data_IF_199390881430
#
_entry.id   IF_199390881430
#
_cell.length_a   1.000
_cell.length_b   1.000
_cell.length_c   1.000
_cell.angle_alpha   90.00
_cell.angle_beta   90.00
_cell.angle_gamma   90.00
#
_symmetry.space_group_name_H-M   'P 1'
#
loop_
_entity.id
_entity.type
_entity.pdbx_description
1 polymer ?
#
# COMPACT_ATOMS: atom_id res chain seq x y z
N UNK A 1 -14.56 41.69 -31.57
CA UNK A 1 -15.60 40.77 -31.33
C UNK A 1 -15.00 39.13 -31.62
N UNK A 2 -14.07 39.29 -32.71
CA UNK A 2 -13.58 37.99 -32.82
C UNK A 2 -12.70 37.48 -31.96
N UNK A 3 -11.66 37.89 -31.54
CA UNK A 3 -11.12 37.34 -30.20
C UNK A 3 -12.12 37.33 -28.68
N UNK A 4 -13.06 37.35 -28.57
CA UNK A 4 -13.79 37.44 -27.50
C UNK A 4 -14.93 35.85 -27.97
N UNK A 5 -14.93 36.10 -29.13
CA UNK A 5 -15.72 34.90 -29.49
C UNK A 5 -14.81 33.55 -29.43
N UNK A 6 -13.75 33.46 -29.77
CA UNK A 6 -12.55 32.49 -29.61
C UNK A 6 -11.93 32.60 -28.21
N UNK A 7 -12.12 33.13 -27.65
CA UNK A 7 -11.37 33.14 -25.92
C UNK A 7 -12.97 32.49 -24.74
N UNK A 8 -13.93 32.62 -25.36
CA UNK A 8 -15.27 32.03 -24.84
C UNK A 8 -15.01 30.27 -25.08
N UNK A 9 -14.99 30.10 -26.77
CA UNK A 9 -14.76 28.73 -27.36
C UNK A 9 -13.27 27.87 -26.59
N UNK A 10 -12.43 28.33 -26.45
CA UNK A 10 -11.06 27.65 -25.83
C UNK A 10 -11.85 27.80 -24.17
N UNK A 11 -12.68 27.97 -23.52
CA UNK A 11 -12.77 28.28 -22.12
C UNK A 11 -14.65 26.99 -22.07
N UNK A 12 -14.62 27.19 -22.87
CA UNK A 12 -15.98 26.07 -22.77
C UNK A 12 -15.37 24.48 -23.38
N UNK A 13 -14.33 24.64 -24.11
CA UNK A 13 -13.85 23.30 -24.31
C UNK A 13 -12.46 22.95 -23.01
N UNK A 14 -11.85 23.97 -22.42
CA UNK A 14 -11.48 24.13 -21.52
C UNK A 14 -12.36 23.36 -20.34
N UNK A 15 -13.67 23.66 -19.56
CA UNK A 15 -14.17 23.43 -19.22
C UNK A 15 -14.68 21.79 -19.08
N UNK A 16 -15.08 21.67 -20.68
CA UNK A 16 -15.38 20.20 -20.78
C UNK A 16 -14.73 19.17 -20.52
N UNK A 17 -13.37 19.50 -21.29
CA UNK A 17 -11.86 18.38 -20.76
C UNK A 17 -11.79 18.42 -19.22
N UNK A 18 -11.97 19.52 -18.44
CA UNK A 18 -11.79 19.51 -16.93
C UNK A 18 -12.75 18.34 -15.99
N UNK A 19 -14.25 18.64 -16.76
CA UNK A 19 -15.34 17.90 -16.27
C UNK A 19 -14.92 16.28 -16.80
N UNK A 20 -14.62 15.55 -17.69
CA UNK A 20 -14.43 14.55 -18.35
C UNK A 20 -13.34 14.21 -17.58
N UNK A 21 -12.31 14.82 -17.46
CA UNK A 21 -11.16 14.13 -16.80
C UNK A 21 -11.47 13.88 -14.63
N UNK A 22 -12.60 15.05 -14.26
CA UNK A 22 -12.75 14.42 -12.99
C UNK A 22 -13.83 13.69 -13.24
N UNK A 23 -15.07 13.32 -13.82
CA UNK A 23 -15.54 12.53 -14.11
C UNK A 23 -14.96 11.05 -14.33
N UNK A 24 -13.80 10.78 -15.15
CA UNK A 24 -12.79 9.92 -15.01
C UNK A 24 -12.57 9.49 -13.78
N UNK A 25 -12.25 10.36 -13.18
CA UNK A 25 -11.24 9.84 -11.64
C UNK A 25 -12.23 9.63 -11.05
N UNK A 26 -13.35 10.19 -10.59
CA UNK A 26 -14.75 10.09 -9.66
C UNK A 26 -14.96 8.63 -10.20
N UNK A 27 -15.06 7.41 -11.13
CA UNK A 27 -15.73 6.82 -11.33
C UNK A 27 -13.98 5.57 -11.07
N UNK A 28 -12.49 5.55 -10.52
CA UNK A 28 -11.64 5.10 -10.62
C UNK A 28 -12.15 4.31 -8.68
N UNK A 29 -11.79 2.69 -9.32
CA UNK A 29 -11.63 2.24 -8.00
C UNK A 29 -10.40 2.50 -6.62
N UNK A 30 -10.69 2.54 -5.76
CA UNK A 30 -9.37 2.99 -5.01
C UNK A 30 -8.09 2.20 -5.28
N UNK A 31 -7.93 1.45 -5.82
CA UNK A 31 -6.23 0.56 -6.36
C UNK A 31 -6.42 1.24 -7.75
N UNK A 32 -6.97 1.94 -8.55
CA UNK A 32 -6.87 2.53 -9.93
C UNK A 32 -6.47 4.09 -9.76
N UNK A 33 -7.09 4.78 -8.47
CA UNK A 33 -6.55 5.92 -7.80
C UNK A 33 -5.05 6.16 -7.17
N UNK A 34 -4.92 4.48 -6.69
CA UNK A 34 -3.38 4.62 -6.01
C UNK A 34 -2.78 4.26 -7.11
N UNK A 35 -2.53 3.86 -8.09
CA UNK A 35 -1.91 4.19 -9.26
C UNK A 35 -1.32 4.85 -10.22
N UNK A 36 -2.97 5.68 -10.11
CA UNK A 36 -2.77 7.07 -10.80
C UNK A 36 -2.18 8.15 -10.29
N UNK A 37 -1.91 8.10 -8.80
CA UNK A 37 -1.44 8.56 -7.86
C UNK A 37 0.40 8.85 -7.41
N UNK A 38 0.75 7.40 -8.25
CA UNK A 38 1.76 6.92 -8.26
C UNK A 38 2.49 6.74 -9.58
N UNK A 39 1.93 7.03 -10.37
CA UNK A 39 2.27 7.69 -12.15
C UNK A 39 2.68 6.17 -12.30
N UNK A 40 2.01 5.08 -11.82
CA UNK A 40 2.16 3.52 -12.28
C UNK A 40 1.05 3.02 -13.02
N UNK A 41 0.17 4.24 -13.31
CA UNK A 41 -1.45 3.56 -14.12
C UNK A 41 -1.42 3.69 -15.52
N UNK A 42 -0.13 4.44 -16.40
CA UNK A 42 0.07 4.73 -17.42
C UNK A 42 -1.41 5.35 -18.29
N UNK A 43 -2.29 6.11 -17.49
CA UNK A 43 -3.09 6.96 -17.84
C UNK A 43 -2.69 8.24 -17.87
N UNK A 44 -3.68 9.24 -18.89
CA UNK A 44 -3.01 10.63 -19.08
C UNK A 44 -3.39 11.33 -18.28
N UNK A 45 -4.00 10.82 -17.49
CA UNK A 45 -4.37 12.41 -15.92
C UNK A 45 -3.44 11.83 -15.43
N UNK A 46 -2.94 13.25 -15.13
CA UNK A 46 -1.79 13.66 -14.05
C UNK A 46 -1.70 13.58 -12.39
N UNK A 47 -0.67 12.70 -12.10
CA UNK A 47 -0.83 11.80 -10.85
C UNK A 47 -0.60 12.69 -10.25
N UNK A 48 -0.52 14.12 -9.69
CA UNK A 48 -0.68 14.84 -8.88
C UNK A 48 -2.67 15.19 -8.61
N UNK A 49 -2.94 15.56 -9.81
CA UNK A 49 -4.57 15.19 -9.88
C UNK A 49 -5.26 14.10 -9.45
N UNK A 50 -4.40 12.87 -9.41
CA UNK A 50 -5.44 11.80 -8.94
C UNK A 50 -5.30 12.08 -7.56
N UNK A 51 -3.75 12.06 -6.83
CA UNK A 51 -3.67 12.30 -5.32
C UNK A 51 -3.56 13.50 -4.92
N UNK A 52 -4.20 14.40 -5.54
CA UNK A 52 -5.07 16.03 -4.76
C UNK A 52 -6.84 15.26 -4.42
N UNK A 53 -7.24 14.26 -5.90
CA UNK A 53 -8.77 13.67 -5.56
C UNK A 53 -8.46 12.49 -4.65
N UNK A 54 -7.71 11.79 -4.45
CA UNK A 54 -7.55 10.59 -3.97
C UNK A 54 -7.30 11.13 -2.21
N UNK A 55 -6.79 12.27 -2.08
CA UNK A 55 -6.51 12.46 -0.58
C UNK A 55 -7.87 13.63 0.25
N UNK A 56 -8.41 14.36 -0.68
CA UNK A 56 -9.39 14.99 -0.35
C UNK A 56 -10.60 14.54 -0.63
N UNK A 57 -11.12 13.58 -1.42
CA UNK A 57 -12.62 12.84 -1.83
C UNK A 57 -12.77 11.40 -1.30
N UNK A 58 -11.53 10.77 -1.29
CA UNK A 58 -11.67 9.63 -1.46
C UNK A 58 -10.92 9.26 0.23
N UNK A 59 -10.74 7.88 0.31
CA UNK A 59 -9.68 7.03 1.48
C UNK A 59 -10.94 7.44 2.53
N UNK A 60 -11.95 7.40 2.38
CA UNK A 60 -13.23 6.83 2.95
C UNK A 60 -13.07 5.48 3.53
N UNK A 61 -14.14 5.16 4.30
CA UNK A 61 -14.31 3.69 4.57
C UNK A 61 -14.53 2.98 4.29
N UNK A 62 -15.43 3.07 3.25
CA UNK A 62 -15.84 2.04 1.79
C UNK A 62 -14.56 1.89 1.42
N UNK A 63 -13.75 2.75 0.67
CA UNK A 63 -12.27 2.51 0.09
C UNK A 63 -11.21 1.72 0.86
N UNK A 64 -11.35 2.03 1.92
CA UNK A 64 -10.28 0.92 3.11
C UNK A 64 -11.08 -0.43 3.04
N UNK A 65 -12.05 -0.58 3.32
CA UNK A 65 -12.76 -1.61 3.29
C UNK A 65 -12.64 -2.78 1.83
N UNK A 66 -12.70 -2.55 1.06
CA UNK A 66 -12.85 -2.44 -0.55
C UNK A 66 -11.22 -2.47 -0.85
N UNK A 67 -9.91 -1.74 -0.15
CA UNK A 67 -8.79 -2.00 0.02
C UNK A 67 -8.34 -3.31 0.85
N UNK A 68 -8.91 -3.57 1.82
CA UNK A 68 -8.42 -4.28 2.91
C UNK A 68 -9.28 -6.05 2.32
N UNK A 69 -10.08 -5.89 2.16
CA UNK A 69 -10.20 -7.10 1.50
C UNK A 69 -9.87 -7.40 0.18
N UNK A 70 -8.63 -7.31 -0.74
CA UNK A 70 -7.83 -7.90 -1.46
C UNK A 70 -6.94 -7.76 -0.76
N UNK A 71 -5.33 -6.71 -1.27
CA UNK A 71 -4.06 -7.22 -0.94
C UNK A 71 -4.06 -6.16 0.29
N UNK A 72 -4.99 -5.73 0.82
CA UNK A 72 -4.78 -4.91 1.93
C UNK A 72 -3.23 -3.86 1.49
N UNK A 73 -2.52 -3.64 2.33
CA UNK A 73 -1.05 -2.54 2.72
C UNK A 73 -0.31 -3.64 1.85
N UNK A 74 -0.11 -4.83 1.07
CA UNK A 74 0.59 -5.02 0.22
C UNK A 74 0.31 -4.86 -1.28
N UNK A 75 -1.01 -4.04 -1.79
CA UNK A 75 -1.04 -3.50 -2.82
C UNK A 75 -0.57 -2.31 -3.01
N UNK A 76 -0.30 -1.35 -2.01
CA UNK A 76 0.08 -0.54 -1.73
C UNK A 76 2.10 -0.06 -1.36
N UNK A 77 2.61 -1.31 -0.71
CA UNK A 77 3.87 -1.29 -0.94
C UNK A 77 4.45 -1.86 -1.99
N UNK A 78 3.84 -2.52 -2.61
CA UNK A 78 4.43 -3.28 -4.18
C UNK A 78 4.35 -2.21 -5.43
N UNK A 79 4.18 -0.95 -4.93
CA UNK A 79 4.21 0.40 -5.72
C UNK A 79 5.69 0.16 -6.33
N UNK A 80 6.41 0.89 -7.39
CA UNK A 80 7.71 1.43 -7.97
C UNK A 80 7.77 2.02 -7.01
N UNK A 81 7.25 3.56 -6.86
CA UNK A 81 6.88 4.64 -6.11
C UNK A 81 7.42 5.19 -5.29
N UNK A 82 8.73 5.57 -4.90
CA UNK A 82 9.32 6.17 -3.07
C UNK A 82 8.06 6.36 -2.62
N UNK A 83 6.81 6.97 -2.85
CA UNK A 83 6.00 7.59 -2.00
C UNK A 83 4.65 6.57 -1.38
N UNK A 84 5.35 5.39 -1.53
CA UNK A 84 4.55 4.42 -1.15
C UNK A 84 4.20 3.88 0.21
N UNK A 85 5.36 4.57 1.15
CA UNK A 85 5.25 4.26 2.58
C UNK A 85 4.30 5.25 2.75
N UNK A 86 4.40 6.62 2.60
CA UNK A 86 3.59 7.88 2.89
C UNK A 86 2.07 7.48 2.22
N UNK A 87 2.25 7.25 1.36
CA UNK A 87 0.54 6.52 0.94
C UNK A 87 -0.23 5.20 1.88
N UNK A 88 0.96 4.70 2.32
CA UNK A 88 0.51 3.38 2.97
C UNK A 88 0.50 4.34 4.88
N UNK A 89 1.10 4.99 4.38
CA UNK A 89 0.88 6.28 6.41
C UNK A 89 -0.71 6.52 6.71
N UNK A 90 -0.97 7.21 5.21
CA UNK A 90 -2.29 7.88 5.38
C UNK A 90 -3.50 6.58 5.13
N UNK A 91 -3.05 5.60 4.71
CA UNK A 91 -4.22 4.67 4.67
C UNK A 91 -4.62 4.20 5.98
N UNK A 92 -3.09 3.51 6.38
CA UNK A 92 -3.78 2.86 8.35
C UNK A 92 -3.71 4.32 9.18
N UNK A 93 -4.07 5.65 8.69
CA UNK A 93 -4.19 6.88 9.59
C UNK A 93 -5.80 6.28 9.60
N UNK A 94 -6.13 6.13 8.10
CA UNK A 94 -7.53 6.27 7.78
C UNK A 94 -8.02 5.06 8.37
N UNK A 95 -8.09 4.20 9.38
CA UNK A 95 -8.35 2.67 9.69
C UNK A 95 -7.72 1.33 8.41
N UNK A 96 -6.64 1.29 7.75
CA UNK A 96 -6.65 0.14 7.31
C UNK A 96 -5.73 -0.30 7.98
N UNK A 97 -6.21 -1.76 8.33
CA UNK A 97 -5.62 -2.71 9.09
C UNK A 97 -4.14 -2.81 8.88
N UNK A 98 -2.86 -3.04 9.43
CA UNK A 98 -1.42 -3.01 9.49
C UNK A 98 -1.13 -4.55 9.49
N UNK A 99 -2.11 -5.29 9.85
CA UNK A 99 -1.89 -6.62 10.01
C UNK A 99 -3.21 -7.26 9.07
N UNK A 100 -3.58 -6.56 8.22
CA UNK A 100 -4.52 -6.94 6.88
C UNK A 100 -3.83 -8.08 6.33
N UNK A 101 -4.47 -8.97 5.85
CA UNK A 101 -4.05 -10.16 4.96
C UNK A 101 -3.96 -9.99 3.31
N UNK A 102 -3.15 -10.46 2.35
CA UNK A 102 -3.15 -10.59 1.13
C UNK A 102 -3.84 -11.61 0.70
N UNK A 103 -5.50 -11.60 0.81
CA UNK A 103 -6.41 -12.04 0.07
C UNK A 103 -6.34 -12.93 -1.27
N UNK A 104 -5.23 -12.23 -2.07
CA UNK A 104 -4.87 -12.63 -3.47
C UNK A 104 -3.86 -13.18 -3.34
N UNK A 105 -2.92 -13.39 -2.27
CA UNK A 105 -2.01 -14.56 -2.03
C UNK A 105 -2.48 -15.86 -1.88
N UNK A 106 -1.95 -16.93 -2.29
CA UNK A 106 -2.43 -18.29 -2.09
C UNK A 106 -2.24 -18.59 -0.84
N UNK A 107 -1.97 -17.61 -0.14
CA UNK A 107 -1.75 -17.80 1.76
C UNK A 107 -2.07 -17.15 2.59
N UNK A 108 -2.81 -16.14 2.33
CA UNK A 108 -3.38 -15.31 3.02
C UNK A 108 -2.23 -14.64 4.59
N UNK A 109 -0.98 -13.95 3.75
CA UNK A 109 -0.08 -13.70 4.55
C UNK A 109 -0.39 -12.20 5.22
N UNK A 110 0.03 -12.00 6.07
CA UNK A 110 0.09 -10.28 6.28
C UNK A 110 1.21 -9.81 5.80
N UNK A 111 1.33 -8.23 6.19
CA UNK A 111 2.32 -7.56 4.86
C UNK A 111 3.52 -7.95 5.54
N UNK A 112 3.99 -8.43 7.12
CA UNK A 112 5.22 -8.18 7.48
C UNK A 112 5.85 -10.09 6.55
N UNK A 113 5.12 -11.05 6.65
CA UNK A 113 5.43 -11.93 5.94
C UNK A 113 5.84 -12.02 4.03
N UNK A 114 5.17 -10.96 3.87
CA UNK A 114 5.80 -10.37 2.39
C UNK A 114 6.42 -10.22 2.30
N UNK A 115 7.00 -8.94 3.19
CA UNK A 115 7.95 -8.68 3.70
C UNK A 115 9.68 -9.32 4.21
N UNK A 116 9.50 -10.52 4.55
CA UNK A 116 10.21 -11.81 4.79
C UNK A 116 10.83 -12.35 3.36
N UNK A 117 9.33 -12.81 2.58
CA UNK A 117 9.31 -13.37 1.10
C UNK A 117 9.87 -12.37 0.41
N UNK A 118 10.06 -11.22 -0.14
CA UNK A 118 10.95 -10.24 -0.77
C UNK A 118 12.06 -9.97 0.07
N UNK A 119 12.34 -10.26 1.30
CA UNK A 119 13.81 -9.68 2.03
C UNK A 119 13.87 -8.04 1.98
N UNK A 120 12.78 -7.67 2.30
CA UNK A 120 12.44 -6.20 2.23
C UNK A 120 12.51 -6.04 3.49
N UNK A 121 13.71 -5.48 3.88
CA UNK A 121 14.55 -5.27 4.89
C UNK A 121 13.39 -3.44 5.62
N UNK A 122 13.64 -2.51 4.47
CA UNK A 122 12.56 -1.61 4.62
C UNK A 122 11.65 -1.69 5.20
N UNK A 123 10.73 -2.77 4.34
CA UNK A 123 9.14 -2.66 4.48
C UNK A 123 9.00 -3.32 5.68
N UNK A 124 9.97 -4.19 6.23
CA UNK A 124 9.77 -4.86 7.82
C UNK A 124 10.44 -3.83 8.81
N UNK A 125 11.05 -2.41 8.73
CA UNK A 125 11.27 -1.61 9.99
C UNK A 125 9.78 -0.34 9.51
N UNK A 126 9.20 -0.35 8.28
CA UNK A 126 8.06 0.49 8.50
C UNK A 126 6.80 -0.40 8.66
N UNK A 127 6.55 -1.60 8.80
CA UNK A 127 5.65 -2.20 9.21
C UNK A 127 5.76 -2.03 10.55
N UNK A 128 6.63 -3.17 11.30
CA UNK A 128 7.31 -2.81 12.64
C UNK A 128 6.65 -1.24 13.43
N UNK A 129 7.21 -0.12 12.49
CA UNK A 129 6.95 1.33 13.33
C UNK A 129 5.83 0.98 13.14
N UNK A 130 4.84 1.06 12.41
CA UNK A 130 3.41 1.14 12.19
C UNK A 130 2.36 0.19 13.22
N UNK A 131 3.26 -0.64 13.95
CA UNK A 131 2.61 -1.34 14.69
C UNK A 131 2.00 -2.72 14.57
N UNK A 132 3.05 -3.46 13.13
CA UNK A 132 2.09 -4.63 12.63
C UNK A 132 2.59 -5.69 13.95
N UNK A 133 1.79 -6.82 13.88
CA UNK A 133 2.34 -8.06 15.27
C UNK A 133 2.89 -9.19 14.41
N UNK A 134 4.53 -8.75 14.98
CA UNK A 134 5.12 -10.27 14.53
C UNK A 134 5.24 -11.61 15.06
N UNK A 135 3.58 -11.46 15.57
CA UNK A 135 3.52 -12.82 16.37
C UNK A 135 2.53 -13.89 15.68
N UNK A 136 1.84 -12.95 14.67
CA UNK A 136 0.37 -13.70 13.45
C UNK A 136 1.08 -14.37 13.07
N UNK A 137 0.54 -15.81 12.92
CA UNK A 137 0.79 -17.48 12.20
C UNK A 137 -0.15 -16.57 11.37
N UNK A 138 0.85 -16.59 9.71
CA UNK A 138 -0.08 -16.79 8.53
C UNK A 138 -0.78 -17.95 8.40
N UNK A 139 -1.88 -17.94 7.86
CA UNK A 139 -2.70 -18.91 7.64
C UNK A 139 -1.80 -20.18 6.13
N UNK A 140 -0.88 -19.14 5.42
CA UNK A 140 -0.20 -20.33 4.32
C UNK A 140 1.09 -21.17 4.52
N UNK A 141 1.58 -19.82 5.75
CA UNK A 141 3.17 -20.71 6.15
C UNK A 141 2.76 -21.81 7.55
N UNK A 142 1.54 -21.52 7.76
CA UNK A 142 1.44 -21.46 9.80
C UNK A 142 2.53 -21.07 10.43
N UNK A 143 3.27 -20.14 10.25
CA UNK A 143 4.52 -19.38 10.94
C UNK A 143 4.26 -18.24 11.16
N UNK A 144 5.37 -17.99 12.17
CA UNK A 144 5.34 -16.45 12.27
C UNK A 144 6.12 -15.89 10.94
N UNK A 145 6.04 -14.61 11.43
CA UNK A 145 7.48 -13.69 9.91
C UNK A 145 8.99 -14.43 10.94
N UNK A 146 9.03 -14.34 11.89
CA UNK A 146 10.59 -14.42 12.15
C UNK A 146 10.92 -16.55 12.22
N UNK A 147 9.64 -17.14 12.30
CA UNK A 147 10.02 -18.07 11.58
C UNK A 147 10.54 -18.54 10.69
N UNK A 148 9.28 -18.10 9.45
CA UNK A 148 9.58 -17.73 8.55
C UNK A 148 10.75 -17.59 7.49
N UNK A 149 11.19 -16.40 8.53
CA UNK A 149 12.82 -15.55 7.95
C UNK A 149 13.96 -16.89 8.07
N UNK A 150 13.79 -17.56 9.81
CA UNK A 150 14.77 -18.05 9.98
C UNK A 150 14.52 -19.89 8.86
N UNK A 151 13.90 -20.03 8.48
CA UNK A 151 13.49 -21.18 7.44
C UNK A 151 13.64 -21.27 6.32
N UNK A 152 13.51 -19.56 5.23
CA UNK A 152 13.95 -19.26 4.20
C UNK A 152 15.47 -19.05 4.13
N UNK A 153 16.29 -19.07 5.69
CA UNK A 153 17.67 -18.38 5.75
C UNK A 153 18.23 -19.78 5.57
N UNK A 154 18.07 -20.81 6.31
CA UNK A 154 18.02 -21.89 6.51
C UNK A 154 18.11 -23.05 5.18
N UNK A 155 17.42 -22.78 4.19
CA UNK A 155 16.88 -23.59 2.97
C UNK A 155 17.74 -22.84 1.63
N UNK A 156 19.00 -21.85 2.10
CA UNK A 156 20.21 -21.64 1.61
C UNK A 156 19.54 -21.20 -0.09
N UNK A 157 18.34 -20.50 0.32
CA UNK A 157 18.20 -19.57 -1.07
C UNK A 157 19.53 -18.60 -0.91
N UNK A 158 19.87 -17.95 -1.98
CA UNK A 158 20.63 -17.16 -2.21
C UNK A 158 20.65 -15.65 -1.49
N UNK A 159 19.62 -15.16 -0.67
CA UNK A 159 19.37 -14.15 -0.01
C UNK A 159 20.15 -14.38 1.56
N UNK A 160 20.62 -13.23 2.20
CA UNK A 160 21.09 -12.88 3.49
C UNK A 160 19.36 -12.42 3.78
N UNK A 161 19.08 -13.18 4.63
CA UNK A 161 17.86 -12.60 5.76
C UNK A 161 18.59 -11.97 6.89
N UNK A 162 20.00 -12.17 7.48
CA UNK A 162 20.13 -11.71 9.03
C UNK A 162 19.80 -10.75 9.51
N UNK A 163 19.91 -9.60 9.10
CA UNK A 163 19.10 -8.39 9.52
C UNK A 163 17.42 -8.30 9.66
N UNK A 164 16.75 -9.09 8.36
CA UNK A 164 15.30 -9.29 8.90
C UNK A 164 15.00 -9.94 10.25
N UNK A 165 15.88 -11.50 10.29
CA UNK A 165 16.02 -11.94 11.65
C UNK A 165 16.23 -11.15 12.82
N UNK A 166 17.37 -10.89 12.74
CA UNK A 166 17.64 -9.75 13.94
C UNK A 166 16.95 -8.78 14.30
N UNK A 167 16.50 -8.05 13.43
CA UNK A 167 15.16 -6.93 13.52
C UNK A 167 13.82 -7.86 14.22
N UNK A 168 13.16 -8.61 13.68
CA UNK A 168 12.17 -9.78 14.43
C UNK A 168 12.07 -10.25 15.67
N UNK A 169 13.58 -10.80 15.91
CA UNK A 169 14.01 -11.71 17.14
C UNK A 169 13.89 -10.03 18.28
N UNK A 170 14.46 -8.97 18.06
CA UNK A 170 14.28 -7.88 18.48
C UNK A 170 12.40 -7.61 19.31
N UNK A 171 11.66 -7.51 18.45
CA UNK A 171 10.68 -7.39 18.82
C UNK A 171 9.68 -8.12 18.95
N UNK A 172 9.74 -9.58 18.81
CA UNK A 172 9.28 -10.99 19.16
C UNK A 172 9.20 -11.14 20.89
N UNK A 173 10.33 -11.16 21.03
CA UNK A 173 11.01 -10.48 22.69
C UNK A 173 10.54 -9.89 23.59
N UNK A 174 10.13 -8.70 23.06
CA UNK A 174 10.02 -7.57 24.25
C UNK A 174 8.33 -7.82 24.55
N UNK A 175 7.43 -8.32 23.52
CA UNK A 175 6.33 -8.92 24.07
C UNK A 175 5.83 -9.90 24.78
N UNK A 176 7.13 -11.17 25.07
CA UNK A 176 6.60 -11.86 26.03
C UNK A 176 7.70 -11.65 27.59
N UNK A 177 8.16 -10.35 27.66
CA UNK A 177 8.22 -9.63 29.34
C UNK A 177 7.59 -8.87 29.91
N UNK A 178 6.50 -8.40 28.77
CA UNK A 178 5.28 -7.47 29.28
C UNK A 178 3.90 -8.47 29.97
N UNK A 179 4.23 -9.79 29.49
CA UNK A 179 2.99 -10.38 30.00
C UNK A 179 3.31 -11.30 31.25
N UNK A 180 4.45 -11.26 32.11
CA UNK A 180 5.18 -11.65 33.65
C UNK A 180 5.36 -11.03 34.09
#
# INVERSE_FOLDING_TARGET
MKNKMLLAGASVVFLGISSIIFYAISQMSIQHLILCSSNESGTRIPSGLCNYYMLNFRINASDINDLGEGAGLDYILNLESPDKYKIAEIFISRGLDVNGVNHFSNKDVTPLHSSVFYNDVERVNFLIKQGADANIRSEGYEMTALELAEKLHKDNDKEDRSEIIRILSSVSNVHQEVMQ
#
